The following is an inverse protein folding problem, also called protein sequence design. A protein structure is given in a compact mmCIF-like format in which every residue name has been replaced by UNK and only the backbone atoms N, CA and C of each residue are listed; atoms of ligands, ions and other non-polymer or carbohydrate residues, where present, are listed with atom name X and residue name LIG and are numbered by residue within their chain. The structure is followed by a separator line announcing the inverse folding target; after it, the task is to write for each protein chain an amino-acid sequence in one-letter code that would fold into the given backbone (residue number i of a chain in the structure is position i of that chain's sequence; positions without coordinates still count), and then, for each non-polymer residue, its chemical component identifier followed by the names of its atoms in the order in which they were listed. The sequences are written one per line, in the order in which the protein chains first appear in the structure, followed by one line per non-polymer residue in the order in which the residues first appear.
data_IF_733317416655
#
_entry.id   IF_733317416655
#
_cell.length_a   1.000
_cell.length_b   1.000
_cell.length_c   1.000
_cell.angle_alpha   90.00
_cell.angle_beta   90.00
_cell.angle_gamma   90.00
#
_symmetry.space_group_name_H-M   'P 1'
#
loop_
_entity.id
_entity.type
_entity.pdbx_description
1 polymer ?
#
# COMPACT_ATOMS: atom_id res chain seq x y z
N UNK A 1 -44.04 59.28 36.17
CA UNK A 1 -44.78 58.58 34.76
C UNK A 1 -43.39 58.20 33.99
N UNK A 2 -42.73 56.70 34.85
CA UNK A 2 -40.95 56.62 33.98
C UNK A 2 -41.52 55.58 33.92
N UNK A 3 -40.60 55.39 32.25
CA UNK A 3 -40.67 54.73 31.10
C UNK A 3 -39.93 53.75 30.89
N UNK A 4 -39.82 52.59 31.53
CA UNK A 4 -39.46 51.20 31.11
C UNK A 4 -38.46 50.91 30.07
N UNK A 5 -37.26 51.42 29.62
CA UNK A 5 -37.21 50.79 28.13
C UNK A 5 -36.36 49.26 27.97
N UNK A 6 -37.44 48.19 27.52
CA UNK A 6 -36.56 46.74 27.82
C UNK A 6 -36.25 46.54 26.39
N UNK A 7 -34.61 46.78 26.39
CA UNK A 7 -33.91 45.82 25.62
C UNK A 7 -33.62 44.42 26.04
N UNK A 8 -34.07 43.91 24.27
CA UNK A 8 -34.19 42.30 24.32
C UNK A 8 -32.87 42.61 23.46
N UNK A 9 -31.78 41.56 23.82
CA UNK A 9 -30.65 41.18 23.30
C UNK A 9 -30.65 39.86 22.40
N UNK A 10 -30.87 39.54 21.29
CA UNK A 10 -30.83 38.29 20.94
C UNK A 10 -29.48 37.54 20.87
N UNK A 11 -29.09 36.59 21.43
CA UNK A 11 -28.17 35.88 21.36
C UNK A 11 -27.77 34.70 20.03
N UNK A 12 -27.58 35.43 19.02
CA UNK A 12 -27.49 34.08 17.82
C UNK A 12 -26.42 33.17 18.28
N UNK A 13 -26.91 31.92 18.62
CA UNK A 13 -26.48 30.64 19.04
C UNK A 13 -25.52 30.33 17.37
N UNK A 14 -24.37 30.62 17.16
CA UNK A 14 -23.46 30.56 16.36
C UNK A 14 -22.81 28.68 16.21
N UNK A 15 -23.72 28.38 15.43
CA UNK A 15 -23.41 26.35 15.93
C UNK A 15 -22.25 26.47 14.65
N UNK A 16 -21.47 25.83 15.01
CA UNK A 16 -20.28 26.21 14.39
C UNK A 16 -20.67 24.69 13.95
N UNK A 17 -21.07 24.17 13.08
CA UNK A 17 -20.85 22.69 12.08
C UNK A 17 -19.60 22.26 11.47
N UNK A 18 -18.88 21.81 12.22
CA UNK A 18 -18.07 20.91 12.01
C UNK A 18 -17.86 19.91 10.88
N UNK A 19 -18.13 20.12 9.66
CA UNK A 19 -17.63 19.48 8.70
C UNK A 19 -16.84 18.52 8.76
N UNK A 20 -17.24 16.99 8.84
CA UNK A 20 -16.56 15.92 9.12
C UNK A 20 -15.34 15.72 7.78
N UNK A 21 -14.14 16.49 7.97
CA UNK A 21 -12.96 16.00 7.10
C UNK A 21 -12.73 14.41 6.27
N UNK A 22 -13.77 14.58 5.68
CA UNK A 22 -13.98 12.87 5.08
C UNK A 22 -13.61 13.02 3.46
N UNK A 23 -13.62 14.20 3.07
CA UNK A 23 -13.36 13.94 1.66
C UNK A 23 -11.62 14.52 1.23
N UNK A 24 -11.03 14.55 2.39
CA UNK A 24 -9.98 14.63 2.18
C UNK A 24 -8.67 13.57 2.08
N UNK A 25 -8.84 12.16 2.77
CA UNK A 25 -8.27 11.11 2.72
C UNK A 25 -7.63 10.76 1.62
N UNK A 26 -9.03 10.58 0.40
CA UNK A 26 -8.69 10.01 -0.97
C UNK A 26 -8.07 11.02 -1.61
N UNK A 27 -8.54 12.12 -1.23
CA UNK A 27 -7.31 13.24 -1.86
C UNK A 27 -5.64 13.36 -1.54
N UNK A 28 -5.84 12.97 -0.25
CA UNK A 28 -4.30 12.42 0.35
C UNK A 28 -3.95 11.48 0.20
N UNK A 29 -4.30 10.67 -0.40
CA UNK A 29 -3.65 9.54 -0.43
C UNK A 29 -3.58 9.47 -2.24
N UNK A 30 -3.90 10.43 -3.33
CA UNK A 30 -3.82 10.58 -4.62
C UNK A 30 -2.45 11.11 -4.24
N UNK A 31 -2.62 12.14 -3.65
CA UNK A 31 -0.86 12.83 -3.57
C UNK A 31 -0.18 12.25 -2.86
N UNK A 32 0.10 11.79 -2.38
CA UNK A 32 0.60 10.45 -1.82
C UNK A 32 1.34 9.98 -2.97
N UNK A 33 0.73 8.99 -3.36
CA UNK A 33 0.54 8.37 -4.33
C UNK A 33 1.76 9.35 -5.17
N UNK A 34 1.16 10.43 -6.05
CA UNK A 34 1.80 10.83 -7.32
C UNK A 34 2.88 11.65 -6.48
N UNK A 35 3.32 11.83 -5.52
CA UNK A 35 4.59 12.44 -4.86
C UNK A 35 5.40 11.41 -4.15
N UNK A 36 5.11 10.22 -4.07
CA UNK A 36 5.92 8.82 -3.53
C UNK A 36 6.93 8.59 -4.67
N UNK A 37 7.86 8.86 -4.76
CA UNK A 37 9.43 8.24 -5.56
C UNK A 37 9.98 7.02 -5.51
N UNK A 38 10.19 7.44 -3.59
CA UNK A 38 10.76 6.58 -3.25
C UNK A 38 10.48 5.64 -1.99
N UNK A 39 10.39 4.71 -1.42
CA UNK A 39 9.45 4.37 -0.28
C UNK A 39 10.27 2.81 -0.09
N UNK A 40 11.03 3.11 1.41
CA UNK A 40 11.41 2.02 2.43
C UNK A 40 10.72 1.67 3.69
N UNK A 41 10.55 0.22 3.94
CA UNK A 41 10.13 0.28 5.23
C UNK A 41 9.92 -1.43 5.86
N UNK A 42 10.22 -1.60 6.81
CA UNK A 42 10.37 -3.06 7.27
C UNK A 42 8.52 -3.25 7.58
N UNK A 43 8.48 -4.16 7.17
CA UNK A 43 7.06 -4.68 7.32
C UNK A 43 6.69 -6.43 8.09
N UNK A 44 5.60 -5.97 8.94
CA UNK A 44 5.37 -6.97 9.43
C UNK A 44 3.95 -7.60 8.60
N UNK A 45 3.78 -8.90 7.85
CA UNK A 45 2.33 -9.56 7.44
C UNK A 45 1.76 -10.48 7.89
N UNK A 46 0.52 -10.63 8.21
CA UNK A 46 -0.24 -11.45 8.92
C UNK A 46 -1.16 -12.41 7.58
N UNK A 47 -1.42 -13.08 7.04
CA UNK A 47 -2.64 -13.30 6.09
C UNK A 47 -3.71 -14.71 6.93
N UNK A 48 -4.54 -14.31 6.86
CA UNK A 48 -6.09 -15.15 7.22
C UNK A 48 -7.06 -15.64 6.51
N UNK A 49 -7.99 -16.87 6.22
CA UNK A 49 -8.10 -17.53 5.05
C UNK A 49 -7.47 -18.28 4.27
N UNK A 50 -8.15 -19.31 3.39
CA UNK A 50 -7.13 -19.81 2.47
C UNK A 50 -6.35 -20.67 3.44
N UNK A 51 -5.65 -21.39 2.14
CA UNK A 51 -5.23 -22.79 2.37
C UNK A 51 -3.68 -21.78 2.85
N UNK A 52 -3.14 -21.43 4.13
CA UNK A 52 -1.73 -21.14 4.18
C UNK A 52 -1.37 -19.88 4.68
N UNK A 53 -2.07 -19.56 5.75
CA UNK A 53 -2.94 -18.30 6.71
C UNK A 53 -1.48 -18.59 7.44
N UNK A 54 -0.52 -17.54 7.79
CA UNK A 54 0.75 -17.40 8.49
C UNK A 54 1.23 -16.20 8.84
N UNK A 55 2.24 -15.87 9.89
CA UNK A 55 3.03 -14.53 9.80
C UNK A 55 4.34 -14.50 9.24
N UNK A 56 4.46 -13.67 8.32
CA UNK A 56 6.28 -13.01 8.14
C UNK A 56 6.62 -11.53 8.44
N UNK A 57 7.70 -11.72 8.23
CA UNK A 57 7.85 -9.96 8.32
C UNK A 57 9.14 -9.68 7.61
N UNK A 58 9.45 -8.57 7.04
CA UNK A 58 10.74 -8.68 6.24
C UNK A 58 10.82 -7.00 5.85
N UNK A 59 11.69 -6.70 4.75
CA UNK A 59 11.89 -5.03 4.36
C UNK A 59 11.32 -5.36 3.07
N UNK A 60 11.08 -4.08 2.75
CA UNK A 60 10.75 -3.54 1.30
C UNK A 60 11.37 -2.20 1.14
N UNK A 61 11.59 -1.77 -0.20
CA UNK A 61 11.93 -1.29 -0.83
C UNK A 61 11.40 -0.83 -2.22
N UNK A 62 11.18 0.37 -2.69
CA UNK A 62 10.01 0.61 -3.66
C UNK A 62 11.31 2.02 -4.48
N UNK A 63 11.19 2.04 -5.92
CA UNK A 63 11.23 2.93 -6.65
C UNK A 63 10.35 3.12 -7.78
N UNK A 64 9.56 4.27 -7.86
CA UNK A 64 8.28 4.13 -9.06
C UNK A 64 9.18 4.84 -10.23
N UNK A 65 8.34 4.57 -11.50
CA UNK A 65 7.77 3.47 -11.32
C UNK A 65 8.36 2.12 -11.42
N UNK A 66 7.80 0.55 -11.26
CA UNK A 66 7.77 -0.44 -11.77
C UNK A 66 8.42 -1.25 -11.11
N UNK A 67 9.25 -0.50 -9.66
CA UNK A 67 10.65 -0.96 -9.43
C UNK A 67 10.47 -1.52 -7.77
N UNK A 68 10.65 -2.65 -7.43
CA UNK A 68 10.44 -2.98 -5.96
C UNK A 68 11.57 -4.29 -5.94
N UNK A 69 11.77 -4.07 -4.42
CA UNK A 69 12.57 -5.06 -3.77
C UNK A 69 11.87 -5.55 -2.41
N UNK A 70 11.56 -6.69 -2.48
CA UNK A 70 10.39 -7.43 -0.87
C UNK A 70 11.17 -8.95 -1.06
N UNK A 71 11.97 -8.47 0.62
CA UNK A 71 12.45 -9.09 1.11
C UNK A 71 11.68 -9.88 2.21
N UNK A 72 11.23 -11.14 2.45
CA UNK A 72 10.58 -11.67 3.95
C UNK A 72 11.87 -12.61 4.49
N UNK A 73 12.37 -12.19 5.43
CA UNK A 73 13.54 -12.78 6.78
C UNK A 73 12.78 -13.68 7.74
N UNK A 74 11.77 -14.03 7.98
CA UNK A 74 11.15 -14.57 8.71
C UNK A 74 9.55 -15.04 8.53
N UNK A 75 9.22 -16.36 8.62
CA UNK A 75 9.45 -17.51 9.54
C UNK A 75 11.12 -18.07 8.48
N UNK A 76 10.63 -18.03 7.13
CA UNK A 76 11.47 -18.14 5.54
C UNK A 76 12.05 -17.19 5.18
N UNK A 77 13.35 -17.70 4.26
CA UNK A 77 13.90 -16.14 3.42
C UNK A 77 13.17 -16.49 1.94
N UNK A 78 12.13 -15.58 1.75
CA UNK A 78 12.24 -15.08 -0.26
C UNK A 78 12.31 -14.21 -0.43
N UNK A 79 13.02 -13.63 -1.62
CA UNK A 79 13.10 -12.10 -2.21
C UNK A 79 12.64 -12.31 -3.55
N UNK A 80 11.61 -11.30 -3.77
CA UNK A 80 11.12 -10.63 -4.64
C UNK A 80 11.64 -9.36 -5.31
N UNK A 81 11.84 -9.33 -6.39
CA UNK A 81 12.30 -7.84 -7.17
C UNK A 81 11.58 -8.00 -8.23
N UNK A 82 10.93 -6.30 -8.47
CA UNK A 82 10.92 -5.76 -9.72
C UNK A 82 11.82 -4.87 -10.05
N UNK A 83 12.68 -5.41 -11.95
CA UNK A 83 13.13 -4.23 -11.82
C UNK A 83 12.92 -3.51 -12.77
N UNK A 84 11.54 -3.28 -13.27
CA UNK A 84 10.65 -2.21 -14.34
C UNK A 84 10.39 -2.81 -15.45
N UNK A 85 10.89 -4.09 -15.34
CA UNK A 85 10.84 -4.63 -16.87
C UNK A 85 10.17 -6.51 -16.28
N UNK A 86 11.14 -7.06 -15.30
CA UNK A 86 10.42 -8.14 -15.09
C UNK A 86 10.15 -8.17 -13.74
N UNK A 87 9.61 -9.34 -12.95
CA UNK A 87 10.08 -9.65 -11.19
C UNK A 87 10.17 -11.24 -11.27
N UNK A 88 11.29 -11.12 -10.64
CA UNK A 88 11.96 -12.17 -9.95
C UNK A 88 11.77 -12.49 -8.57
N UNK A 89 10.95 -13.98 -8.48
CA UNK A 89 11.13 -14.64 -7.51
C UNK A 89 12.00 -15.54 -7.13
N UNK A 90 12.86 -15.03 -5.94
CA UNK A 90 13.96 -16.23 -5.27
C UNK A 90 13.77 -16.78 -3.90
N UNK A 91 13.69 -17.57 -4.07
CA UNK A 91 13.44 -19.23 -2.81
C UNK A 91 14.74 -19.37 -2.59
N UNK A 92 15.45 -19.37 -1.96
CA UNK A 92 16.85 -19.74 -1.53
C UNK A 92 17.12 -21.14 -1.16
N UNK A 93 15.85 -21.62 -0.38
CA UNK A 93 15.75 -22.78 0.41
C UNK A 93 15.66 -23.90 -0.65
N UNK A 94 14.69 -23.39 -1.89
CA UNK A 94 14.61 -24.53 -3.36
C UNK A 94 15.55 -23.97 -4.06
N UNK A 95 16.55 -23.33 -3.94
CA UNK A 95 17.42 -22.94 -4.79
C UNK A 95 16.60 -22.62 -6.51
N UNK A 96 15.28 -22.30 -6.30
CA UNK A 96 14.47 -21.54 -7.30
C UNK A 96 14.38 -20.48 -7.85
N UNK A 97 14.50 -19.88 -9.12
CA UNK A 97 13.87 -18.49 -9.41
C UNK A 97 12.81 -18.57 -10.53
N UNK A 98 11.39 -17.93 -10.05
CA UNK A 98 10.66 -17.84 -11.12
C UNK A 98 10.83 -16.41 -11.66
N UNK A 99 10.64 -15.98 -13.01
CA UNK A 99 10.98 -15.06 -13.70
C UNK A 99 9.73 -14.61 -14.56
N UNK A 100 9.08 -13.65 -15.02
CA UNK A 100 7.76 -13.10 -15.28
C UNK A 100 8.05 -11.76 -15.31
N UNK A 101 7.21 -11.59 -16.82
CA UNK A 101 7.16 -9.94 -17.36
C UNK A 101 6.66 -8.93 -16.11
N UNK A 102 7.10 -8.21 -16.29
CA UNK A 102 6.20 -7.45 -14.98
C UNK A 102 4.86 -6.98 -15.81
N UNK A 103 4.69 -6.94 -17.22
CA UNK A 103 3.15 -6.58 -17.78
C UNK A 103 1.88 -7.43 -17.02
N UNK A 104 2.53 -8.21 -17.10
CA UNK A 104 1.15 -9.74 -16.38
C UNK A 104 1.58 -9.79 -15.14
N UNK A 105 2.27 -9.51 -14.01
CA UNK A 105 2.33 -9.56 -12.64
C UNK A 105 2.31 -8.65 -11.98
N UNK A 106 1.80 -7.16 -12.35
CA UNK A 106 1.50 -5.81 -11.48
C UNK A 106 0.51 -6.17 -10.57
N UNK A 107 -0.44 -7.19 -10.64
CA UNK A 107 -1.81 -7.41 -10.30
C UNK A 107 -1.72 -8.24 -8.79
N UNK A 108 -0.82 -8.79 -8.72
CA UNK A 108 -0.31 -9.97 -7.62
C UNK A 108 0.47 -9.41 -6.38
N UNK A 109 1.17 -8.58 -6.33
CA UNK A 109 1.80 -8.54 -4.99
C UNK A 109 1.52 -6.81 -4.34
N UNK A 110 1.53 -6.42 -3.13
CA UNK A 110 1.65 -5.52 -2.06
C UNK A 110 2.61 -4.77 -2.89
N UNK A 111 3.49 -4.97 -3.10
CA UNK A 111 4.96 -4.51 -3.32
C UNK A 111 4.50 -3.71 -4.95
N UNK A 112 4.04 -4.36 -5.53
CA UNK A 112 3.82 -4.08 -7.16
C UNK A 112 2.70 -2.88 -7.11
N UNK A 113 1.38 -2.85 -6.15
CA UNK A 113 0.76 -1.64 -5.93
C UNK A 113 1.12 -0.72 -5.73
N UNK A 114 2.19 -0.35 -4.73
CA UNK A 114 3.44 0.40 -4.45
C UNK A 114 3.96 1.08 -5.16
N UNK A 115 4.34 0.02 -6.03
CA UNK A 115 5.24 0.31 -6.60
C UNK A 115 4.56 1.00 -8.31
N UNK A 116 3.61 0.87 -8.62
CA UNK A 116 3.23 1.56 -9.59
C UNK A 116 3.11 2.67 -10.36
N UNK A 117 2.63 2.91 -11.30
CA UNK A 117 2.85 3.91 -12.35
C UNK A 117 1.87 5.21 -11.65
N UNK A 118 2.00 6.52 -12.10
CA UNK A 118 1.09 7.51 -11.20
C UNK A 118 -0.58 7.55 -11.94
N UNK A 119 -0.72 6.49 -12.71
CA UNK A 119 -2.24 5.67 -12.67
C UNK A 119 -3.19 5.56 -12.41
N UNK A 120 -2.51 5.23 -10.95
CA UNK A 120 -3.50 4.50 -10.01
C UNK A 120 -5.09 5.13 -10.02
N UNK A 121 -5.40 5.89 -10.56
CA UNK A 121 -6.95 6.36 -10.77
C UNK A 121 -7.57 6.02 -12.31
N UNK A 122 -6.69 5.04 -12.78
CA UNK A 122 -7.26 4.33 -14.27
C UNK A 122 -7.83 3.09 -13.69
N UNK A 123 -6.54 2.88 -12.66
CA UNK A 123 -7.13 0.88 -12.78
C UNK A 123 -7.88 0.80 -11.12
N UNK A 124 -8.10 1.68 -10.60
CA UNK A 124 -8.97 1.83 -9.01
C UNK A 124 -9.72 2.92 -8.96
N UNK A 125 -10.67 2.63 -8.27
CA UNK A 125 -11.90 3.29 -7.43
C UNK A 125 -11.50 3.36 -6.43
N UNK A 126 -11.55 4.51 -5.72
CA UNK A 126 -11.08 5.14 -4.39
C UNK A 126 -11.92 5.50 -3.77
N UNK A 127 -12.17 5.16 -2.54
CA UNK A 127 -13.47 5.68 -1.24
C UNK A 127 -13.07 5.86 0.09
N UNK A 128 -12.89 6.57 1.03
CA UNK A 128 -12.52 6.92 2.04
C UNK A 128 -13.30 5.62 2.96
N UNK A 129 -12.82 5.35 4.17
CA UNK A 129 -13.33 4.19 4.93
C UNK A 129 -13.11 4.39 6.25
N UNK A 130 -13.00 5.52 6.57
CA UNK A 130 -12.54 6.44 8.15
C UNK A 130 -11.40 6.45 8.64
N UNK A 131 -11.16 6.77 10.04
CA UNK A 131 -10.14 6.70 10.74
C UNK A 131 -10.24 5.72 11.79
N UNK A 132 -9.12 4.67 11.64
CA UNK A 132 -9.09 3.37 12.84
C UNK A 132 -7.78 3.45 12.76
N UNK A 133 -7.16 3.15 13.76
CA UNK A 133 -5.67 2.77 14.42
C UNK A 133 -5.00 4.16 14.37
N UNK A 134 -6.06 5.00 14.48
CA UNK A 134 -4.72 6.64 14.50
C UNK A 134 -4.38 6.78 13.12
N UNK A 135 -4.70 6.37 12.19
CA UNK A 135 -4.35 6.00 10.49
C UNK A 135 -6.14 6.62 9.69
N UNK A 136 -5.73 7.06 8.35
CA UNK A 136 -7.14 7.55 7.66
C UNK A 136 -6.96 6.13 6.51
N UNK A 137 -7.80 5.60 6.31
CA UNK A 137 -8.07 4.78 5.64
C UNK A 137 -8.68 5.08 4.23
N UNK A 138 -8.19 4.29 3.01
CA UNK A 138 -8.92 4.48 2.03
C UNK A 138 -8.67 2.95 1.52
N UNK A 139 -10.19 2.67 0.99
CA UNK A 139 -10.59 1.55 0.04
C UNK A 139 -10.05 2.00 -1.26
N UNK A 140 -9.77 1.13 -2.43
CA UNK A 140 -8.70 0.92 -3.52
C UNK A 140 -9.88 -0.33 -4.42
N UNK A 141 -10.51 -0.60 -4.88
CA UNK A 141 -11.19 -1.28 -6.16
C UNK A 141 -10.89 -1.45 -7.27
N UNK A 142 -10.39 -2.47 -7.34
CA UNK A 142 -10.02 -2.65 -8.90
C UNK A 142 -10.88 -2.46 -9.94
N UNK A 143 -10.64 -1.32 -11.28
CA UNK A 143 -11.89 -1.30 -12.13
C UNK A 143 -11.85 -2.55 -13.10
N UNK A 144 -10.87 -3.46 -12.87
CA UNK A 144 -10.62 -4.85 -13.84
C UNK A 144 -10.50 -5.88 -13.02
N UNK A 145 -10.97 -7.12 -13.52
CA UNK A 145 -10.67 -8.46 -12.64
C UNK A 145 -9.29 -9.03 -12.48
N UNK A 146 -8.36 -8.28 -13.08
CA UNK A 146 -7.23 -8.80 -13.24
C UNK A 146 -5.67 -8.77 -12.76
N UNK A 147 -6.42 -8.17 -11.21
CA UNK A 147 -5.45 -7.56 -10.28
C UNK A 147 -5.29 -8.44 -9.27
N UNK A 148 -5.81 -9.77 -9.01
CA UNK A 148 -6.05 -11.22 -8.17
C UNK A 148 -6.84 -10.60 -6.98
N UNK A 149 -6.96 -9.73 -6.49
CA UNK A 149 -7.39 -8.35 -5.55
C UNK A 149 -8.55 -7.88 -5.85
N UNK A 150 -9.51 -8.42 -4.87
CA UNK A 150 -10.62 -7.92 -4.87
C UNK A 150 -11.12 -6.57 -4.31
N UNK A 151 -10.19 -6.07 -3.30
CA UNK A 151 -10.13 -5.02 -2.49
C UNK A 151 -9.00 -4.94 -1.55
N UNK A 152 -8.62 -3.61 -1.53
CA UNK A 152 -6.96 -3.04 -1.25
C UNK A 152 -7.39 -2.02 0.24
N UNK A 153 -7.16 -2.04 1.20
CA UNK A 153 -7.44 -0.88 2.07
C UNK A 153 -6.08 -0.26 2.62
N UNK A 154 -5.91 0.85 2.31
CA UNK A 154 -4.74 1.56 2.65
C UNK A 154 -4.92 2.64 3.15
N UNK A 155 -3.83 2.93 4.38
CA UNK A 155 -3.97 3.82 5.51
C UNK A 155 -2.91 4.60 5.69
N UNK A 156 -3.10 5.71 6.26
CA UNK A 156 -2.06 6.77 6.12
C UNK A 156 -2.19 7.63 7.44
N UNK A 157 -1.33 7.66 8.23
CA UNK A 157 -1.04 8.89 9.32
C UNK A 157 -0.58 9.75 8.85
N UNK A 158 -1.13 10.83 8.37
CA UNK A 158 -0.03 12.22 7.34
C UNK A 158 0.68 11.49 6.35
N UNK A 159 1.70 11.88 5.96
CA UNK A 159 2.58 11.26 5.07
C UNK A 159 3.06 10.04 5.11
N UNK A 160 2.75 9.15 6.28
CA UNK A 160 3.49 8.00 6.85
C UNK A 160 2.50 6.66 6.44
N UNK A 161 2.50 5.83 5.50
CA UNK A 161 2.31 4.58 5.42
C UNK A 161 1.89 3.92 6.72
N UNK A 162 1.10 3.53 6.95
CA UNK A 162 0.66 2.47 8.41
C UNK A 162 0.22 1.10 7.94
N UNK A 163 -0.41 0.69 6.77
CA UNK A 163 -0.52 -0.27 6.97
C UNK A 163 -1.22 -0.65 5.20
N UNK A 164 -1.77 -1.47 5.08
CA UNK A 164 -2.35 -2.34 4.09
C UNK A 164 -3.32 -3.84 4.49
N UNK A 165 -4.38 -3.52 3.86
CA UNK A 165 -5.01 -4.79 3.79
C UNK A 165 -5.82 -4.99 2.72
N UNK A 166 -5.37 -6.24 1.83
CA UNK A 166 -5.48 -7.17 0.66
C UNK A 166 -6.76 -8.29 0.59
N UNK A 167 -7.71 -7.80 0.05
CA UNK A 167 -8.22 -9.05 -0.06
C UNK A 167 -8.03 -9.32 -1.51
N UNK A 168 -7.85 -11.35 -1.72
CA UNK A 168 -8.23 -11.74 -2.81
C UNK A 168 -9.75 -12.65 -3.16
N UNK A 169 -9.67 -12.95 -4.37
CA UNK A 169 -10.52 -13.40 -5.23
C UNK A 169 -11.12 -14.93 -4.54
N UNK A 170 -10.07 -15.29 -3.71
CA UNK A 170 -10.34 -16.59 -2.74
C UNK A 170 -10.81 -16.50 -1.46
N UNK A 171 -10.91 -14.86 -1.12
CA UNK A 171 -11.41 -14.77 0.51
C UNK A 171 -10.59 -14.25 1.91
N UNK A 172 -8.89 -14.92 0.84
CA UNK A 172 -7.67 -14.85 1.91
C UNK A 172 -7.80 -13.00 2.11
N UNK A 173 -7.34 -12.61 2.88
CA UNK A 173 -7.03 -11.72 3.89
C UNK A 173 -5.22 -11.38 4.40
N UNK A 174 -4.64 -10.13 3.39
CA UNK A 174 -3.52 -10.36 3.94
C UNK A 174 -3.62 -9.15 4.77
N UNK A 175 -3.11 -8.47 5.67
CA UNK A 175 -2.84 -7.66 6.97
C UNK A 175 -1.27 -7.42 6.75
N UNK A 176 -0.69 -5.85 6.17
CA UNK A 176 0.55 -5.58 6.39
C UNK A 176 0.51 -4.24 7.45
N UNK A 177 1.32 -4.27 8.42
CA UNK A 177 1.71 -2.79 9.41
C UNK A 177 3.26 -2.81 8.44
N UNK A 178 3.89 -1.46 8.70
CA UNK A 178 4.85 -0.66 8.08
C UNK A 178 5.59 -0.13 9.33
N UNK A 179 6.26 -0.27 9.37
CA UNK A 179 7.39 0.38 10.45
C UNK A 179 8.67 0.96 9.47
N UNK A 180 9.41 2.05 10.34
CA UNK A 180 10.60 2.42 9.94
C UNK A 180 10.35 2.89 8.35
N UNK A 181 9.41 3.74 8.61
CA UNK A 181 9.09 4.45 6.60
C UNK A 181 9.69 5.49 6.53
N UNK A 182 10.73 5.20 5.28
CA UNK A 182 11.42 6.51 4.61
C UNK A 182 10.56 6.75 3.48
N UNK A 183 10.32 7.79 3.32
CA UNK A 183 9.32 8.42 1.82
C UNK A 183 10.58 9.10 1.02
N UNK A 184 10.75 9.29 -0.14
CA UNK A 184 11.58 9.98 -0.93
C UNK A 184 13.19 10.34 -0.78
N UNK A 185 13.51 9.07 0.11
CA UNK A 185 15.22 9.02 0.58
C UNK A 185 15.86 8.28 -0.50
N UNK A 186 17.04 7.93 -0.02
CA UNK A 186 18.15 7.23 -1.07
C UNK A 186 17.50 5.59 -1.32
N UNK A 187 17.81 5.51 -2.53
CA UNK A 187 17.09 4.11 -3.10
C UNK A 187 18.02 4.14 -4.36
N UNK A 188 19.04 3.69 -4.20
CA UNK A 188 19.81 3.25 -5.43
C UNK A 188 19.73 2.22 -6.03
N UNK A 189 19.88 2.15 -7.16
CA UNK A 189 19.82 1.62 -8.54
C UNK A 189 19.73 0.26 -8.10
N UNK A 190 20.76 -0.50 -7.72
CA UNK A 190 20.93 -1.81 -7.65
C UNK A 190 20.15 -2.59 -6.30
N UNK A 191 19.61 -1.66 -5.42
CA UNK A 191 18.62 -2.12 -5.23
C UNK A 191 17.43 -3.25 -5.71
N UNK A 192 17.36 -2.54 -6.86
CA UNK A 192 16.48 -3.05 -7.87
C UNK A 192 17.24 -4.04 -8.37
N UNK A 193 17.98 -4.54 -9.02
CA UNK A 193 18.79 -5.54 -10.03
C UNK A 193 18.97 -6.71 -9.05
N UNK A 194 18.52 -7.67 -10.15
CA UNK A 194 18.99 -9.39 -9.34
C UNK A 194 19.62 -9.88 -10.56
N UNK A 195 20.14 -11.08 -10.13
CA UNK A 195 21.06 -11.85 -10.89
C UNK A 195 20.69 -13.45 -10.34
N UNK A 196 20.22 -14.26 -11.12
CA UNK A 196 20.38 -15.56 -10.17
C UNK A 196 21.64 -15.99 -9.71
N UNK A 197 21.40 -16.66 -8.43
CA UNK A 197 22.67 -17.31 -7.75
C UNK A 197 22.73 -18.50 -8.94
N UNK A 198 24.40 -18.76 -8.78
CA UNK A 198 25.04 -19.67 -9.01
C UNK A 198 24.47 -21.26 -8.64
N UNK A 199 24.05 -22.25 -9.61
CA UNK A 199 23.48 -23.13 -9.37
C UNK A 199 21.78 -22.92 -9.02
N UNK A 200 21.47 -22.16 -9.22
CA UNK A 200 19.72 -22.00 -9.28
C UNK A 200 19.12 -22.48 -10.09
N UNK A 201 17.52 -23.06 -10.22
CA UNK A 201 17.08 -23.28 -11.26
C UNK A 201 16.18 -22.09 -11.86
N UNK A 202 16.73 -21.68 -12.72
CA UNK A 202 15.60 -20.87 -13.48
C UNK A 202 14.28 -21.12 -14.54
N UNK A 203 12.75 -20.87 -13.66
CA UNK A 203 12.09 -20.75 -14.32
C UNK A 203 11.32 -19.65 -15.04
N UNK A 204 11.38 -19.64 -16.12
CA UNK A 204 10.58 -18.57 -17.33
C UNK A 204 8.70 -18.59 -17.36
N UNK A 205 7.94 -17.85 -16.64
CA UNK A 205 6.68 -18.24 -17.32
C UNK A 205 6.37 -16.55 -17.62
#
# INVERSE_FOLDING_TARGET
MILIKRTVACLAAFCLVSGTAWADSVADLKSWLRETRTLKADFAQSSAGGIGGGKSQGTMAISRPGKFRWSINKPYTQLMVGDGSRIWLYDPELKQVIVRKSENALGGTPAALLAGDNDAEQRFTFKADGEHAGAEWVIAEPKQNDTGFVRIRIGLAGNELKGMVLEDSFGQVTTLVFSNVVRNGDAPASLFRFTPPAGADVLKQ
#
